data_IF_277485226703
#
_entry.id   IF_277485226703
#
_cell.length_a   1.000
_cell.length_b   1.000
_cell.length_c   1.000
_cell.angle_alpha   90.00
_cell.angle_beta   90.00
_cell.angle_gamma   90.00
#
_symmetry.space_group_name_H-M   'P 1'
#
loop_
_entity.id
_entity.type
_entity.pdbx_description
1 polymer ?
#
# COMPACT_ATOMS: atom_id res chain seq x y z
N UNK A 1 -11.67 -17.96 4.72
CA UNK A 1 -11.62 -16.76 3.38
C UNK A 1 -11.94 -17.44 2.40
N UNK A 2 -12.99 -16.84 1.56
CA UNK A 2 -13.14 -17.23 0.18
C UNK A 2 -12.56 -16.87 -0.93
N UNK A 3 -12.42 -17.83 -2.09
CA UNK A 3 -11.68 -17.75 -3.39
C UNK A 3 -12.08 -16.15 -4.00
N UNK A 4 -13.34 -15.64 -3.87
CA UNK A 4 -13.23 -14.32 -4.05
C UNK A 4 -13.21 -12.99 -3.21
N UNK A 5 -13.14 -13.31 -2.24
CA UNK A 5 -12.34 -12.36 -1.20
C UNK A 5 -10.82 -12.85 -1.56
N UNK A 6 -10.15 -13.62 -1.98
CA UNK A 6 -8.57 -13.71 -1.82
C UNK A 6 -8.44 -12.92 -3.19
N UNK A 7 -9.11 -13.20 -4.67
CA UNK A 7 -9.00 -12.61 -5.51
C UNK A 7 -9.31 -11.06 -5.84
N UNK A 8 -10.65 -10.47 -5.24
CA UNK A 8 -11.19 -9.09 -4.45
C UNK A 8 -9.51 -8.70 -4.31
N UNK A 9 -8.96 -9.48 -3.16
CA UNK A 9 -7.51 -8.23 -2.60
C UNK A 9 -6.54 -8.41 -3.58
N UNK A 10 -6.60 -9.58 -4.24
CA UNK A 10 -5.06 -9.54 -5.43
C UNK A 10 -5.58 -8.26 -6.33
N UNK A 11 -6.70 -8.30 -7.20
CA UNK A 11 -7.64 -7.06 -7.64
C UNK A 11 -6.94 -6.00 -7.24
N UNK A 12 -7.11 -5.53 -5.76
CA UNK A 12 -7.02 -4.41 -5.26
C UNK A 12 -5.71 -4.09 -5.12
N UNK A 13 -4.89 -5.30 -4.70
CA UNK A 13 -3.56 -4.77 -4.91
C UNK A 13 -2.95 -4.54 -6.26
N UNK A 14 -3.08 -4.78 -7.13
CA UNK A 14 -2.85 -4.74 -8.61
C UNK A 14 -3.33 -3.56 -9.39
N UNK A 15 -4.50 -2.98 -9.24
CA UNK A 15 -5.11 -1.77 -9.36
C UNK A 15 -4.33 -0.67 -8.56
N UNK A 16 -4.12 -0.74 -7.25
CA UNK A 16 -3.51 0.46 -6.15
C UNK A 16 -2.04 0.51 -7.24
N UNK A 17 -1.15 -0.59 -7.55
CA UNK A 17 0.35 -0.85 -7.93
C UNK A 17 0.03 -0.13 -9.07
N UNK A 18 -0.81 -0.26 -10.16
CA UNK A 18 -0.75 0.27 -11.23
C UNK A 18 -1.19 1.86 -11.30
N UNK A 19 -1.96 2.42 -10.86
CA UNK A 19 -2.20 3.45 -9.89
C UNK A 19 -0.86 4.57 -9.70
N UNK A 20 -0.28 3.69 -8.83
CA UNK A 20 0.93 4.35 -8.39
C UNK A 20 2.05 4.80 -9.07
N UNK A 21 2.27 3.35 -9.78
CA UNK A 21 3.36 2.65 -10.36
C UNK A 21 3.31 3.38 -12.04
N UNK A 22 2.53 3.29 -12.95
CA UNK A 22 2.15 3.17 -13.91
C UNK A 22 1.38 4.38 -14.45
N UNK A 23 1.03 5.31 -13.19
CA UNK A 23 0.09 6.96 -13.61
C UNK A 23 -1.13 6.59 -13.75
N UNK A 24 -2.07 4.81 -13.77
CA UNK A 24 -3.42 4.64 -14.39
C UNK A 24 -4.00 5.95 -13.53
N UNK A 25 -5.29 6.77 -14.38
CA UNK A 25 -5.97 7.05 -13.69
C UNK A 25 -7.07 6.81 -12.41
N UNK A 26 -7.23 7.80 -11.87
CA UNK A 26 -7.61 7.32 -10.32
C UNK A 26 -8.71 8.40 -10.41
N UNK A 27 -10.57 7.63 -10.42
CA UNK A 27 -11.56 8.29 -10.10
C UNK A 27 -12.20 7.53 -8.77
N UNK A 28 -12.25 8.61 -7.86
CA UNK A 28 -12.82 7.73 -6.67
C UNK A 28 -14.02 7.32 -6.42
N UNK A 29 -15.06 8.01 -7.66
CA UNK A 29 -16.67 7.73 -7.32
C UNK A 29 -16.48 6.34 -8.44
N UNK A 30 -15.70 5.65 -9.56
CA UNK A 30 -15.59 4.51 -10.24
C UNK A 30 -14.44 3.77 -9.85
N UNK A 31 -14.35 3.06 -9.09
CA UNK A 31 -13.43 2.51 -8.40
C UNK A 31 -13.63 0.65 -7.93
N UNK A 32 -12.53 -0.06 -8.43
CA UNK A 32 -12.88 -1.93 -7.78
C UNK A 32 -12.83 -1.41 -6.12
N UNK A 33 -12.55 -0.42 -5.76
CA UNK A 33 -12.02 -0.42 -4.32
C UNK A 33 -13.18 -0.38 -3.32
N UNK A 34 -14.64 0.06 -3.93
CA UNK A 34 -16.19 0.11 -4.28
C UNK A 34 -16.58 1.32 -3.85
N UNK A 35 -17.83 1.25 -2.38
CA UNK A 35 -18.14 2.85 -2.70
C UNK A 35 -17.28 3.53 -1.62
N UNK A 36 -17.38 4.89 -1.63
CA UNK A 36 -16.54 6.00 -0.64
C UNK A 36 -17.43 5.55 0.41
N UNK A 37 -16.61 5.74 1.46
CA UNK A 37 -17.20 5.39 2.89
C UNK A 37 -16.82 7.04 3.62
N UNK A 38 -15.93 7.59 3.27
CA UNK A 38 -15.63 9.20 3.55
C UNK A 38 -14.61 9.57 3.08
N UNK A 39 -14.84 11.20 2.69
CA UNK A 39 -13.33 11.66 1.68
C UNK A 39 -13.11 12.89 3.07
N UNK A 40 -12.43 13.03 3.34
CA UNK A 40 -11.57 13.86 4.82
C UNK A 40 -10.38 14.85 3.90
N UNK A 41 -10.55 16.04 4.15
CA UNK A 41 -9.51 17.16 3.85
C UNK A 41 -8.50 16.62 5.02
N UNK A 42 -7.23 16.89 5.03
CA UNK A 42 -6.13 16.37 5.73
C UNK A 42 -6.33 18.02 6.46
N UNK A 43 -6.27 18.22 7.61
CA UNK A 43 -6.65 19.53 8.73
C UNK A 43 -5.49 20.19 8.29
N UNK A 44 -5.57 21.55 8.36
CA UNK A 44 -4.50 22.39 7.67
C UNK A 44 -3.28 22.32 6.90
N UNK A 45 -3.49 21.28 5.54
CA UNK A 45 -2.87 20.93 4.37
C UNK A 45 -4.16 21.07 3.40
N UNK A 46 -3.79 22.49 2.37
CA UNK A 46 -4.25 22.79 1.20
C UNK A 46 -4.55 21.08 -0.07
N UNK A 47 -5.85 20.82 0.05
CA UNK A 47 -5.60 19.69 -1.46
C UNK A 47 -5.63 18.97 -1.19
N UNK A 48 -5.04 18.19 0.02
CA UNK A 48 -4.76 16.60 0.38
C UNK A 48 -6.32 16.05 0.83
N UNK A 49 -6.58 15.02 0.45
CA UNK A 49 -7.52 14.31 0.73
C UNK A 49 -7.47 12.90 0.94
N UNK A 50 -7.98 12.35 2.41
CA UNK A 50 -7.81 10.67 2.48
C UNK A 50 -9.64 10.21 1.83
N UNK A 51 -10.12 9.02 1.28
CA UNK A 51 -10.73 8.77 1.08
C UNK A 51 -10.59 7.54 1.47
N UNK A 52 -11.92 6.96 2.17
CA UNK A 52 -11.97 5.35 3.27
C UNK A 52 -12.95 4.76 2.34
N UNK A 53 -13.00 3.45 1.71
CA UNK A 53 -13.93 3.13 1.14
C UNK A 53 -14.66 1.62 1.60
N UNK A 54 -15.67 0.98 1.32
CA UNK A 54 -16.40 -0.54 1.76
C UNK A 54 -16.04 -1.07 1.04
N UNK A 55 -15.68 -1.94 0.72
CA UNK A 55 -15.58 -3.29 -0.79
C UNK A 55 -16.54 -4.46 -0.40
N UNK A 56 -17.39 -4.24 -1.22
CA UNK A 56 -18.80 -5.52 -1.00
C UNK A 56 -18.41 -6.69 -1.18
N UNK A 57 -17.00 -7.02 -1.58
CA UNK A 57 -16.77 -8.62 -1.16
C UNK A 57 -15.68 -8.94 0.21
N UNK A 58 -15.15 -7.95 -0.03
CA UNK A 58 -14.20 -7.24 1.59
C UNK A 58 -14.66 -6.26 2.48
N UNK A 59 -15.74 -6.48 2.76
CA UNK A 59 -17.00 -5.29 4.01
C UNK A 59 -16.03 -5.20 5.32
N UNK A 60 -14.96 -5.38 5.56
CA UNK A 60 -14.77 -5.16 6.86
C UNK A 60 -13.07 -4.39 6.38
N UNK A 61 -12.63 -4.92 5.48
CA UNK A 61 -11.29 -3.94 5.04
C UNK A 61 -11.36 -2.87 4.78
N UNK A 62 -10.30 -1.94 5.35
CA UNK A 62 -10.18 -0.98 5.66
C UNK A 62 -9.28 -0.56 4.28
N UNK A 63 -9.81 0.09 3.13
CA UNK A 63 -9.15 0.75 2.07
C UNK A 63 -9.10 2.19 2.13
N UNK A 64 -7.75 3.06 2.18
CA UNK A 64 -7.37 4.19 2.63
C UNK A 64 -6.71 4.45 1.49
N UNK A 65 -6.92 5.63 0.83
CA UNK A 65 -6.40 6.47 -0.23
C UNK A 65 -6.19 7.42 -0.35
N UNK A 66 -5.09 8.21 -0.20
CA UNK A 66 -4.48 9.80 -0.16
C UNK A 66 -4.01 10.25 -1.36
N UNK A 67 -4.50 11.22 -1.53
CA UNK A 67 -4.36 12.08 -2.89
C UNK A 67 -3.65 13.48 -2.20
N UNK A 68 -3.40 13.74 -3.18
CA UNK A 68 -2.31 15.07 -2.80
C UNK A 68 -2.37 15.98 -4.39
N UNK A 69 -2.34 17.26 -4.42
CA UNK A 69 -2.14 17.78 -5.57
C UNK A 69 -0.29 17.58 -6.05
N UNK A 70 -0.37 17.58 -7.21
CA UNK A 70 0.52 16.75 -7.80
C UNK A 70 1.77 17.76 -7.50
N UNK A 71 2.37 17.02 -7.01
CA UNK A 71 3.98 17.83 -6.69
C UNK A 71 4.68 17.94 -7.68
N UNK A 72 4.95 17.65 -9.05
CA UNK A 72 5.29 18.09 -9.91
C UNK A 72 5.26 19.65 -10.42
N UNK A 73 3.99 19.37 -10.39
CA UNK A 73 3.19 20.94 -10.83
C UNK A 73 3.70 22.16 -9.97
N UNK A 74 4.83 22.97 -10.74
CA UNK A 74 5.30 24.20 -9.68
C UNK A 74 4.40 25.85 -9.32
N UNK A 75 3.03 25.16 -9.53
CA UNK A 75 1.91 26.40 -8.90
C UNK A 75 1.77 26.78 -7.67
N UNK A 76 2.27 27.61 -7.29
CA UNK A 76 1.86 28.21 -6.00
C UNK A 76 0.27 27.92 -5.68
N UNK A 77 -0.57 28.08 -6.51
CA UNK A 77 -1.81 28.05 -6.50
C UNK A 77 -2.64 26.73 -5.83
N UNK A 78 -2.05 25.51 -4.87
CA UNK A 78 -2.24 24.02 -4.40
C UNK A 78 -3.66 23.61 -4.97
N UNK A 79 -4.97 24.91 -4.97
CA UNK A 79 -6.12 24.41 -5.21
C UNK A 79 -6.80 24.42 -6.32
N UNK A 80 -5.87 25.02 -7.60
CA UNK A 80 -6.09 24.59 -9.14
C UNK A 80 -5.16 23.41 -9.84
N UNK A 81 -4.50 22.74 -8.49
CA UNK A 81 -3.71 21.55 -9.35
C UNK A 81 -4.85 20.59 -8.97
N UNK A 82 -4.27 19.62 -10.32
CA UNK A 82 -4.51 18.17 -10.39
C UNK A 82 -4.35 16.69 -9.73
N UNK A 83 -5.02 16.73 -8.33
CA UNK A 83 -4.95 15.99 -7.63
C UNK A 83 -4.58 14.65 -8.13
N UNK A 84 -3.47 13.62 -7.29
CA UNK A 84 -2.53 12.28 -7.68
C UNK A 84 -2.40 11.94 -6.52
N UNK A 85 -2.91 10.46 -6.76
CA UNK A 85 -2.71 9.10 -5.89
C UNK A 85 -0.66 9.27 -4.96
N UNK A 86 -0.66 9.71 -3.67
CA UNK A 86 0.23 9.23 -3.09
C UNK A 86 0.14 7.90 -2.43
N UNK A 87 -1.13 8.01 -1.49
CA UNK A 87 -0.56 6.57 -1.00
C UNK A 87 -1.72 5.23 -0.99
N UNK A 88 -1.33 4.50 -0.51
CA UNK A 88 -2.48 3.32 -0.03
C UNK A 88 -2.25 2.94 1.21
N UNK A 89 -3.40 2.15 1.95
CA UNK A 89 -3.04 1.75 3.28
C UNK A 89 -4.32 0.58 2.95
N UNK A 90 -4.03 -0.62 2.75
CA UNK A 90 -5.24 -1.85 2.65
C UNK A 90 -4.97 -2.46 4.27
N UNK A 91 -6.02 -2.69 4.99
CA UNK A 91 -5.73 -3.32 6.18
C UNK A 91 -6.96 -4.38 6.22
N UNK A 92 -6.44 -5.91 6.28
CA UNK A 92 -7.62 -6.81 5.78
C UNK A 92 -7.88 -6.81 6.80
N UNK A 93 -9.62 -7.06 7.23
CA UNK A 93 -10.21 -7.58 8.10
C UNK A 93 -11.55 -8.32 7.62
N UNK A 94 -11.56 -9.76 7.48
CA UNK A 94 -10.79 -10.82 8.09
C UNK A 94 -9.59 -10.80 7.64
N UNK A 95 -8.03 -11.33 8.44
CA UNK A 95 -6.93 -11.32 7.95
C UNK A 95 -6.66 -12.48 7.03
N UNK A 96 -5.83 -11.77 5.76
CA UNK A 96 -6.23 -13.14 4.79
C UNK A 96 -5.51 -13.78 5.01
N UNK A 97 -5.75 -15.49 5.07
CA UNK A 97 -4.94 -16.72 5.22
C UNK A 97 -4.19 -17.03 3.82
N UNK A 98 -3.62 -18.09 3.74
CA UNK A 98 -2.91 -18.99 2.96
C UNK A 98 -2.35 -18.05 1.78
N UNK A 99 -1.49 -16.82 2.14
CA UNK A 99 -1.03 -15.80 0.93
C UNK A 99 0.61 -16.13 1.66
N UNK A 100 1.23 -16.26 1.21
CA UNK A 100 2.63 -16.19 1.59
C UNK A 100 3.17 -15.29 0.53
N UNK A 101 4.57 -14.91 1.36
CA UNK A 101 5.30 -13.46 0.56
C UNK A 101 5.46 -13.55 -0.22
N UNK A 102 5.98 -14.52 -0.80
CA UNK A 102 6.57 -14.88 -2.55
C UNK A 102 5.75 -14.05 -3.37
N UNK A 103 4.44 -14.61 -2.99
CA UNK A 103 3.11 -14.52 -3.84
C UNK A 103 2.89 -12.87 -3.92
N UNK A 104 3.06 -12.39 -2.94
CA UNK A 104 2.70 -10.65 -3.23
C UNK A 104 4.21 -10.09 -3.54
N UNK A 105 5.58 -10.72 -3.31
CA UNK A 105 6.08 -10.46 -3.91
C UNK A 105 6.29 -10.15 -5.64
N UNK A 106 5.76 -11.89 -6.02
CA UNK A 106 5.82 -11.66 -7.73
C UNK A 106 4.45 -10.79 -8.13
N UNK A 107 3.15 -10.60 -7.28
CA UNK A 107 1.92 -10.04 -7.75
C UNK A 107 2.27 -8.71 -8.26
N UNK A 108 3.07 -8.02 -7.51
CA UNK A 108 3.33 -6.19 -6.96
C UNK A 108 5.37 -6.60 -7.64
N UNK A 109 5.68 -7.52 -8.31
CA UNK A 109 6.70 -7.41 -8.80
C UNK A 109 8.01 -6.63 -8.14
N UNK A 110 8.32 -6.30 -6.65
CA UNK A 110 9.26 -5.66 -6.10
C UNK A 110 10.81 -6.65 -5.50
N UNK A 111 11.42 -5.36 -5.46
CA UNK A 111 13.08 -6.25 -5.54
C UNK A 111 13.23 -6.84 -4.20
N UNK A 112 13.66 -8.33 -4.30
CA UNK A 112 13.39 -9.13 -3.12
C UNK A 112 15.32 -8.78 -2.30
N UNK A 113 16.07 -7.89 -2.86
CA UNK A 113 17.63 -7.35 -2.66
C UNK A 113 17.64 -6.37 -1.52
N UNK A 114 16.57 -4.94 -1.69
CA UNK A 114 16.57 -4.05 -1.15
C UNK A 114 15.21 -3.36 -0.97
N UNK A 115 15.30 -2.22 0.62
CA UNK A 115 14.05 -1.46 0.06
C UNK A 115 14.95 -0.30 0.25
N UNK A 116 14.17 0.81 0.40
CA UNK A 116 14.63 2.54 -0.12
C UNK A 116 13.74 2.91 1.14
N UNK A 117 14.79 3.96 2.38
CA UNK A 117 14.12 5.02 3.21
C UNK A 117 13.82 5.94 2.70
N UNK A 118 13.04 7.08 3.90
CA UNK A 118 12.61 7.98 3.64
C UNK A 118 13.39 9.05 2.93
N UNK A 119 14.65 9.02 3.05
CA UNK A 119 16.17 9.77 2.93
C UNK A 119 16.43 9.36 1.50
N UNK A 120 15.77 8.26 0.98
CA UNK A 120 16.26 7.87 -0.40
C UNK A 120 17.73 7.05 -0.20
N UNK A 121 17.60 6.35 0.74
CA UNK A 121 19.46 5.65 0.61
C UNK A 121 18.89 3.87 0.74
N UNK A 122 19.55 3.27 -0.12
CA UNK A 122 19.29 1.76 -0.08
C UNK A 122 19.46 0.95 0.82
N UNK A 123 19.09 0.22 1.61
CA UNK A 123 18.78 -0.48 2.34
C UNK A 123 19.48 -2.13 2.28
N UNK A 124 20.16 -3.08 2.28
CA UNK A 124 20.13 -4.53 2.01
C UNK A 124 18.81 -5.56 2.84
N UNK A 125 18.41 -6.48 2.34
CA UNK A 125 17.26 -7.33 2.74
C UNK A 125 16.20 -6.78 2.83
N UNK A 126 14.98 -6.83 3.23
CA UNK A 126 13.75 -6.69 3.08
C UNK A 126 12.60 -6.98 4.26
N UNK A 127 13.31 -7.77 4.95
CA UNK A 127 12.78 -8.23 6.55
C UNK A 127 12.93 -7.34 7.89
N UNK A 128 12.54 -6.60 8.09
CA UNK A 128 12.68 -5.47 9.20
C UNK A 128 12.56 -6.25 10.79
N UNK A 129 12.41 -7.96 10.93
CA UNK A 129 12.04 -8.60 11.98
C UNK A 129 10.93 -8.26 12.73
N UNK A 130 10.70 -8.32 13.78
CA UNK A 130 9.85 -8.75 14.91
C UNK A 130 10.23 -7.28 16.09
N UNK A 131 9.57 -6.31 15.95
CA UNK A 131 9.78 -5.36 17.28
C UNK A 131 8.62 -5.08 18.61
N UNK A 132 9.31 -5.38 19.98
CA UNK A 132 8.07 -5.30 20.96
C UNK A 132 7.31 -3.89 20.89
N UNK A 133 6.24 -3.80 21.40
CA UNK A 133 5.19 -5.32 21.67
C UNK A 133 4.72 -6.12 20.89
N UNK A 134 4.82 -5.37 19.67
CA UNK A 134 4.26 -6.64 18.70
C UNK A 134 5.41 -7.90 17.82
N UNK A 135 5.69 -8.78 18.57
CA UNK A 135 6.50 -9.46 18.98
C UNK A 135 6.32 -10.49 17.54
N UNK A 136 4.73 -10.74 17.34
CA UNK A 136 4.27 -11.28 16.56
C UNK A 136 3.93 -11.07 14.89
N UNK A 137 4.37 -9.51 14.93
CA UNK A 137 3.95 -8.70 13.71
C UNK A 137 5.51 -8.68 13.10
N UNK A 138 5.52 -9.55 11.64
CA UNK A 138 6.45 -9.25 10.68
C UNK A 138 6.32 -8.21 9.55
N UNK A 139 7.19 -7.41 9.72
CA UNK A 139 7.31 -5.98 8.66
C UNK A 139 8.18 -6.57 7.45
N UNK A 140 7.47 -6.50 6.42
CA UNK A 140 8.79 -6.39 5.63
C UNK A 140 8.66 -4.94 4.90
N UNK A 141 9.59 -4.72 3.68
CA UNK A 141 9.73 -3.23 3.15
C UNK A 141 10.30 -3.57 1.80
N UNK A 142 9.29 -3.20 1.43
CA UNK A 142 10.23 -3.28 -0.87
C UNK A 142 10.55 -1.95 -1.42
N UNK A 143 11.31 -2.04 -2.35
CA UNK A 143 11.14 -0.74 -3.77
C UNK A 143 10.35 -1.61 -4.64
N UNK A 144 9.31 -1.41 -5.46
CA UNK A 144 8.68 -1.91 -6.40
C UNK A 144 9.42 -1.66 -7.72
N UNK A 145 9.76 -3.16 -8.67
CA UNK A 145 10.58 -3.36 -9.67
C UNK A 145 10.27 -2.05 -10.69
N UNK A 146 11.25 -1.63 -11.40
CA UNK A 146 11.23 -0.75 -12.85
C UNK A 146 10.98 -1.31 -13.48
N UNK A 147 9.76 -0.86 -14.52
CA UNK A 147 9.18 -2.03 -15.29
C UNK A 147 8.92 -0.55 -16.51
N UNK A 148 8.67 -1.33 -17.98
CA UNK A 148 8.74 -0.52 -18.88
C UNK A 148 7.82 0.56 -18.85
N UNK A 149 6.65 0.33 -18.50
CA UNK A 149 5.50 1.28 -18.11
C UNK A 149 5.39 2.24 -16.89
N UNK A 150 6.49 1.82 -15.59
CA UNK A 150 6.60 2.45 -14.81
C UNK A 150 6.48 3.80 -14.89
N UNK A 151 6.19 4.95 -14.41
CA UNK A 151 6.16 6.20 -14.59
C UNK A 151 6.71 7.07 -12.74
N UNK A 152 6.70 6.11 -11.92
CA UNK A 152 6.80 6.26 -10.97
C UNK A 152 7.46 5.54 -9.55
N UNK A 153 8.83 5.80 -8.77
CA UNK A 153 9.14 4.51 -7.80
C UNK A 153 8.36 4.56 -6.92
N UNK A 154 7.68 2.98 -6.22
CA UNK A 154 6.72 2.66 -5.38
C UNK A 154 7.77 1.85 -4.03
N UNK A 155 7.08 2.62 -2.92
CA UNK A 155 7.62 1.72 -1.67
C UNK A 155 6.16 0.63 -1.54
N UNK A 156 6.95 -0.59 -1.09
CA UNK A 156 6.11 -1.35 -0.50
C UNK A 156 6.06 -1.72 0.14
N UNK A 157 5.19 -1.89 1.74
CA UNK A 157 4.76 -2.72 2.94
C UNK A 157 4.39 -3.72 2.97
N UNK A 158 4.66 -4.41 3.78
CA UNK A 158 3.70 -5.57 3.96
C UNK A 158 3.68 -6.26 5.51
N UNK A 159 2.82 -6.14 6.14
CA UNK A 159 2.52 -6.45 7.83
C UNK A 159 2.14 -8.24 8.00
N UNK A 160 2.97 -9.33 8.22
CA UNK A 160 1.90 -10.38 8.49
C UNK A 160 2.19 -10.42 10.13
N UNK A 161 0.85 -11.17 10.75
CA UNK A 161 1.01 -11.22 11.77
C UNK A 161 0.93 -12.82 12.03
N UNK A 162 1.86 -13.35 13.01
CA UNK A 162 2.04 -14.85 13.48
C UNK A 162 0.68 -15.13 14.05
N UNK A 163 0.16 -15.94 13.76
CA UNK A 163 -1.12 -17.00 14.57
C UNK A 163 -0.94 -16.79 16.13
N UNK A 164 -1.91 -16.94 16.58
CA UNK A 164 -2.10 -17.25 17.85
C UNK A 164 -1.21 -18.31 18.43
N UNK A 165 0.03 -18.65 18.95
CA UNK A 165 -0.22 -20.20 19.82
C UNK A 165 -1.20 -20.47 20.90
N UNK A 166 -1.65 -19.84 21.56
CA UNK A 166 -3.01 -20.06 22.33
C UNK A 166 -4.48 -20.18 21.41
N UNK A 167 -4.24 -20.11 20.23
CA UNK A 167 -5.40 -20.33 19.47
C UNK A 167 -5.81 -22.15 19.45
N UNK A 168 -6.59 -22.31 19.92
CA UNK A 168 -6.98 -24.06 20.28
C UNK A 168 -7.43 -24.73 19.07
N UNK A 169 -6.93 -24.56 17.90
CA UNK A 169 -7.05 -25.56 16.54
C UNK A 169 -5.22 -26.03 17.09
N UNK A 170 -5.73 -27.46 17.21
CA UNK A 170 -4.35 -28.33 17.90
C UNK A 170 -3.93 -29.19 16.92
N UNK A 171 -4.01 -29.15 15.51
CA UNK A 171 -3.20 -29.81 14.48
C UNK A 171 -2.95 -28.98 12.99
N UNK A 172 -3.58 -28.05 12.68
CA UNK A 172 -3.09 -27.57 11.32
C UNK A 172 -1.81 -26.05 11.41
N UNK A 173 -0.98 -26.61 10.69
CA UNK A 173 0.21 -25.82 10.20
C UNK A 173 -0.80 -23.99 11.15
N UNK A 174 -0.04 -23.55 11.93
CA UNK A 174 -0.54 -21.80 11.70
C UNK A 174 0.16 -20.77 11.01
N UNK A 175 -0.04 -20.57 9.85
CA UNK A 175 0.20 -19.77 8.82
C UNK A 175 0.08 -18.48 8.77
N UNK A 176 1.37 -17.22 9.29
CA UNK A 176 1.30 -16.06 9.03
C UNK A 176 0.30 -15.82 8.00
N UNK A 177 -0.52 -14.34 8.54
CA UNK A 177 -1.64 -14.13 7.93
C UNK A 177 -1.14 -12.50 7.63
N UNK A 178 -1.86 -12.45 6.31
CA UNK A 178 -1.52 -11.08 5.56
C UNK A 178 -2.61 -9.97 6.66
N UNK A 179 -1.78 -8.99 7.35
CA UNK A 179 -2.71 -7.82 8.24
C UNK A 179 -3.10 -6.45 7.18
N UNK A 180 -1.44 -5.80 7.10
CA UNK A 180 -2.32 -4.98 5.97
C UNK A 180 -0.81 -4.74 5.02
N UNK A 181 -1.31 -3.66 3.86
CA UNK A 181 -0.70 -3.34 2.77
C UNK A 181 -0.51 -1.94 2.60
N UNK A 182 1.01 -1.30 2.59
CA UNK A 182 1.27 -0.34 2.39
C UNK A 182 1.99 0.22 1.16
N UNK A 183 1.32 0.80 0.45
CA UNK A 183 1.56 1.39 -1.47
C UNK A 183 1.96 2.90 -0.91
N UNK A 184 2.91 3.24 -1.26
CA UNK A 184 3.28 4.80 -1.25
C UNK A 184 4.34 4.84 -2.98
N UNK A 185 3.54 6.07 -3.44
CA UNK A 185 4.44 6.65 -4.25
C UNK A 185 5.83 7.60 -3.88
N UNK A 186 6.83 7.33 -4.23
CA UNK A 186 7.66 8.07 -4.13
C UNK A 186 8.04 9.40 -5.11
N UNK A 187 7.76 10.42 -4.27
CA UNK A 187 7.76 11.93 -5.53
C UNK A 187 9.58 12.53 -5.04
N UNK A 188 9.99 11.89 -3.70
CA UNK A 188 11.29 12.44 -3.13
C UNK A 188 12.55 12.61 -4.45
N UNK A 189 12.27 12.53 -5.86
CA UNK A 189 13.13 13.21 -6.58
C UNK A 189 13.01 14.43 -6.75
N UNK A 190 11.97 14.74 -6.24
CA UNK A 190 11.69 16.52 -6.11
C UNK A 190 12.56 17.27 -5.36
N UNK A 191 13.20 16.70 -4.59
CA UNK A 191 13.51 17.04 -3.13
C UNK A 191 14.82 17.53 -3.50
N UNK A 192 15.86 16.85 -4.68
CA UNK A 192 16.97 16.95 -5.40
C UNK A 192 16.69 18.19 -6.10
N UNK A 193 15.99 18.66 -6.81
CA UNK A 193 16.29 19.82 -7.91
C UNK A 193 16.05 21.30 -7.15
N UNK A 194 15.82 21.23 -6.26
CA UNK A 194 15.58 22.49 -4.86
C UNK A 194 17.08 23.00 -4.58
N UNK A 195 17.96 22.15 -4.92
CA UNK A 195 19.55 22.45 -3.62
C UNK A 195 20.32 22.79 -5.39
N UNK A 196 20.14 23.42 -6.26
CA UNK A 196 21.12 24.07 -7.11
C UNK A 196 20.94 25.55 -6.90
#
# INVERSE_FOLDING_TARGET
MTDAQRDMAFRILTTAMAILRDDQPFDPAHTIFGCILAARPERGVVGVAEYSFVNPVLPDTQIIVVVVPDPLDPSADRTKIKQVVRRFTIRFNPQLTDINRSTLEDLLHVDIGYWVDGNGERWPGNDMGTTPPQIRLHHYRYRASKLPMSRFPVDVEFAFGDPDPKDPAPDEPKTPVLMDVRLSRDYSALRRQHRE
#
